data_IF_239450337194
#
_entry.id   IF_239450337194
#
_cell.length_a   1.000
_cell.length_b   1.000
_cell.length_c   1.000
_cell.angle_alpha   90.00
_cell.angle_beta   90.00
_cell.angle_gamma   90.00
#
_symmetry.space_group_name_H-M   'P 1'
#
loop_
_entity.id
_entity.type
_entity.pdbx_description
1 polymer ?
#
# COMPACT_ATOMS: atom_id res chain seq x y z
N UNK A 1 -10.50 -5.71 7.31
CA UNK A 1 -9.96 -4.27 7.32
C UNK A 1 -8.45 -4.03 6.79
N UNK A 2 -7.47 -4.34 7.44
CA UNK A 2 -6.46 -4.09 6.54
C UNK A 2 -5.98 -5.05 5.65
N UNK A 3 -5.47 -5.04 4.48
CA UNK A 3 -4.87 -5.58 3.27
C UNK A 3 -6.44 -6.28 2.54
N UNK A 4 -7.73 -5.96 2.55
CA UNK A 4 -8.51 -5.64 1.89
C UNK A 4 -9.56 -4.38 1.19
N UNK A 5 -9.04 -4.64 -0.16
CA UNK A 5 -10.33 -3.79 -1.21
C UNK A 5 -11.25 -3.95 -0.83
N UNK A 6 -11.74 -5.39 -0.71
CA UNK A 6 -13.63 -5.28 -1.08
C UNK A 6 -14.20 -5.59 0.93
N UNK A 7 -13.59 -4.66 1.58
CA UNK A 7 -13.77 -4.40 3.26
C UNK A 7 -14.96 -3.82 3.15
N UNK A 8 -15.94 -3.08 1.46
CA UNK A 8 -17.34 -2.44 2.40
C UNK A 8 -17.74 -2.96 0.45
N UNK A 9 -18.89 -3.14 0.13
CA UNK A 9 -19.76 -3.19 -0.85
C UNK A 9 -19.80 -1.83 -1.88
N UNK A 10 -19.22 -2.34 -3.09
CA UNK A 10 -19.61 -0.41 -3.83
C UNK A 10 -20.57 0.00 -4.16
N UNK A 11 -20.76 1.27 -3.73
CA UNK A 11 -22.16 1.57 -3.79
C UNK A 11 -22.54 2.71 -4.91
N UNK A 12 -21.22 2.50 -5.81
CA UNK A 12 -21.77 3.74 -7.29
C UNK A 12 -20.46 3.30 -8.54
N UNK A 13 -21.19 3.31 -9.47
CA UNK A 13 -20.41 2.79 -10.54
C UNK A 13 -20.90 3.69 -11.64
N UNK A 14 -19.70 3.76 -12.36
CA UNK A 14 -19.36 4.94 -13.20
C UNK A 14 -19.34 4.23 -14.81
N UNK A 15 -19.44 5.47 -15.90
CA UNK A 15 -19.33 4.70 -17.27
C UNK A 15 -17.79 5.00 -17.15
N UNK A 16 -16.73 3.54 -18.12
CA UNK A 16 -15.79 3.68 -17.99
C UNK A 16 -15.16 5.05 -19.26
N UNK A 17 -15.73 5.02 -20.15
CA UNK A 17 -15.35 5.85 -21.35
C UNK A 17 -15.77 7.38 -21.08
N UNK A 18 -16.34 7.83 -20.38
CA UNK A 18 -16.45 9.08 -19.35
C UNK A 18 -15.52 9.53 -18.72
N UNK A 19 -15.49 8.38 -17.61
CA UNK A 19 -14.65 8.48 -16.69
C UNK A 19 -13.24 8.85 -17.15
N UNK A 20 -12.64 8.00 -17.94
CA UNK A 20 -11.50 8.03 -18.51
C UNK A 20 -11.20 8.92 -19.49
N UNK A 21 -12.29 9.81 -19.72
CA UNK A 21 -11.97 11.16 -20.89
C UNK A 21 -11.95 12.29 -19.68
N UNK A 22 -12.27 12.57 -18.93
CA UNK A 22 -12.12 12.92 -17.40
C UNK A 22 -10.86 13.29 -16.76
N UNK A 23 -10.48 11.90 -16.86
CA UNK A 23 -8.96 11.66 -16.07
C UNK A 23 -8.24 12.09 -17.06
N UNK A 24 -7.66 11.89 -18.37
CA UNK A 24 -7.01 12.07 -19.16
C UNK A 24 -6.96 14.31 -19.91
N UNK A 25 -7.74 14.13 -19.60
CA UNK A 25 -7.78 16.14 -20.38
C UNK A 25 -7.03 16.59 -18.97
N UNK A 26 -7.16 17.11 -17.93
CA UNK A 26 -6.15 17.37 -17.15
C UNK A 26 -4.37 16.34 -17.23
N UNK A 27 -4.27 15.40 -17.54
CA UNK A 27 -3.17 14.57 -17.77
C UNK A 27 -2.07 14.93 -19.27
N UNK A 28 -2.99 15.06 -20.20
CA UNK A 28 -2.94 15.50 -21.59
C UNK A 28 -2.04 16.82 -21.75
N UNK A 29 -2.81 18.14 -20.55
CA UNK A 29 -2.65 19.29 -20.47
C UNK A 29 -0.86 19.65 -19.89
N UNK A 30 -1.07 18.52 -18.49
CA UNK A 30 0.28 18.67 -17.86
C UNK A 30 1.10 17.62 -18.46
N UNK A 31 1.16 17.09 -19.81
CA UNK A 31 2.01 16.65 -20.22
C UNK A 31 2.82 17.47 -21.21
N UNK A 32 1.80 18.30 -22.20
CA UNK A 32 1.96 19.43 -23.15
C UNK A 32 3.21 20.87 -22.18
N UNK A 33 2.48 20.88 -20.96
CA UNK A 33 2.91 21.75 -20.52
C UNK A 33 4.61 21.50 -19.80
N UNK A 34 4.84 20.09 -19.70
CA UNK A 34 6.25 19.88 -19.69
C UNK A 34 7.44 19.31 -21.09
N UNK A 35 6.51 19.40 -21.92
CA UNK A 35 6.95 19.18 -23.40
C UNK A 35 7.69 20.25 -23.63
N UNK A 36 6.61 21.64 -23.79
CA UNK A 36 6.83 22.73 -24.20
C UNK A 36 8.16 23.50 -22.55
N UNK A 37 8.14 23.15 -21.91
CA UNK A 37 9.16 23.68 -20.47
C UNK A 37 10.20 23.03 -20.98
N UNK A 38 10.47 21.60 -21.95
CA UNK A 38 11.80 21.10 -22.33
C UNK A 38 11.95 21.62 -24.01
N UNK A 39 11.14 22.37 -24.20
CA UNK A 39 11.46 22.81 -25.52
C UNK A 39 10.86 21.38 -26.65
N UNK A 40 10.88 20.22 -26.59
CA UNK A 40 10.49 18.93 -27.10
C UNK A 40 9.13 19.56 -28.27
N UNK A 41 9.21 19.91 -29.48
CA UNK A 41 8.05 19.93 -30.18
C UNK A 41 7.33 19.06 -30.69
N UNK A 42 7.12 17.22 -30.03
CA UNK A 42 6.53 16.31 -30.42
C UNK A 42 5.02 16.79 -29.58
N UNK A 43 3.64 16.60 -29.96
CA UNK A 43 2.63 16.73 -29.20
C UNK A 43 2.53 15.56 -28.25
N UNK A 44 1.54 15.65 -27.47
CA UNK A 44 1.31 14.81 -26.14
C UNK A 44 0.48 13.24 -26.89
N UNK A 45 0.76 12.46 -26.94
CA UNK A 45 0.14 11.09 -27.51
C UNK A 45 -0.73 10.45 -26.23
N UNK A 46 -1.85 10.84 -26.92
CA UNK A 46 -2.77 10.62 -25.43
C UNK A 46 -2.58 9.06 -25.37
N UNK A 47 -2.84 8.18 -25.99
CA UNK A 47 -2.63 6.68 -25.71
C UNK A 47 -1.41 6.38 -25.39
N UNK A 48 -0.57 6.80 -24.71
CA UNK A 48 0.58 6.88 -24.27
C UNK A 48 0.92 7.58 -22.87
N UNK A 49 -0.40 8.10 -22.40
CA UNK A 49 -0.32 8.81 -21.06
C UNK A 49 -1.19 7.36 -19.96
N UNK A 50 -0.47 6.83 -19.17
CA UNK A 50 -1.18 5.75 -18.23
C UNK A 50 -2.07 6.87 -17.20
N UNK A 51 -3.07 6.11 -16.47
CA UNK A 51 -3.96 6.82 -15.50
C UNK A 51 -3.63 5.69 -14.80
N UNK A 52 -3.61 6.61 -13.58
CA UNK A 52 -3.68 5.67 -12.49
C UNK A 52 -4.55 4.87 -12.17
N UNK A 53 -6.14 5.43 -12.65
CA UNK A 53 -7.12 4.41 -12.05
C UNK A 53 -7.06 2.67 -13.19
N UNK A 54 -6.02 2.48 -13.90
CA UNK A 54 -5.78 1.55 -14.82
C UNK A 54 -4.93 0.53 -14.77
N UNK A 55 -4.25 0.87 -12.69
CA UNK A 55 -3.32 0.34 -12.09
C UNK A 55 -3.85 -0.08 -11.00
N UNK A 56 -3.09 -1.43 -10.39
CA UNK A 56 -2.81 -1.94 -9.02
C UNK A 56 -2.22 -0.27 -8.28
N UNK A 57 -3.22 -0.07 -7.30
CA UNK A 57 -2.25 1.32 -6.66
C UNK A 57 -2.55 1.02 -4.80
N UNK A 58 -2.03 1.51 -4.06
CA UNK A 58 -1.64 1.84 -2.92
C UNK A 58 -2.95 2.74 -2.45
N UNK A 59 -4.13 1.82 -1.51
CA UNK A 59 -4.95 2.86 -0.84
C UNK A 59 -4.58 2.97 0.52
N UNK A 60 -5.05 4.53 1.56
CA UNK A 60 -5.04 4.09 3.06
C UNK A 60 -6.34 5.09 3.19
N UNK A 61 -7.09 4.65 4.22
CA UNK A 61 -8.40 5.55 5.12
C UNK A 61 -7.88 6.66 5.54
N UNK A 62 -8.56 7.95 5.14
CA UNK A 62 -7.95 9.48 5.59
C UNK A 62 -8.88 9.36 7.06
N UNK A 63 -10.07 8.77 7.23
CA UNK A 63 -11.08 8.81 8.67
C UNK A 63 -10.23 7.68 9.13
N UNK A 64 -9.61 8.28 10.71
CA UNK A 64 -9.19 7.62 11.56
C UNK A 64 -10.19 7.90 12.90
N UNK A 65 -11.57 7.42 12.86
CA UNK A 65 -11.61 7.61 13.97
C UNK A 65 -11.33 6.78 15.51
N UNK A 66 -11.66 7.53 16.17
CA UNK A 66 -11.02 6.98 18.01
C UNK A 66 -11.87 6.27 18.31
N UNK A 67 -12.60 5.38 17.60
CA UNK A 67 -13.40 4.05 17.96
C UNK A 67 -12.62 2.82 17.17
N UNK A 68 -11.21 3.51 15.90
CA UNK A 68 -10.60 2.07 15.33
C UNK A 68 -9.85 1.28 16.34
N UNK A 69 -9.48 0.46 16.36
CA UNK A 69 -8.33 -0.45 16.64
C UNK A 69 -7.15 0.14 15.96
N UNK A 70 -7.15 0.72 14.52
CA UNK A 70 -5.92 1.13 14.16
C UNK A 70 -6.03 2.49 13.70
N UNK A 71 -5.36 3.11 13.86
CA UNK A 71 -5.20 4.71 13.06
C UNK A 71 -4.96 4.25 11.87
N UNK A 72 -4.42 3.76 11.03
CA UNK A 72 -3.77 3.41 10.17
C UNK A 72 -4.36 1.91 9.08
N UNK A 73 -5.35 2.06 8.01
CA UNK A 73 -5.40 1.06 7.65
C UNK A 73 -5.54 1.22 6.33
N UNK A 74 -4.45 0.17 5.29
CA UNK A 74 -3.96 0.17 4.02
C UNK A 74 -4.15 -1.33 3.40
N UNK A 75 -4.30 -0.88 1.90
CA UNK A 75 -4.44 -1.98 1.08
C UNK A 75 -3.81 -1.30 -0.59
N UNK A 76 -3.78 -2.59 -1.15
CA UNK A 76 -3.91 -2.29 -2.73
C UNK A 76 -5.35 -2.62 -3.39
N UNK A 77 -5.87 -1.62 -4.32
CA UNK A 77 -6.62 -1.74 -4.99
C UNK A 77 -6.48 -2.35 -6.29
N UNK A 78 -7.13 -3.46 -6.99
CA UNK A 78 -7.29 -3.40 -8.29
C UNK A 78 -7.75 -2.16 -9.52
N UNK A 79 -6.89 -2.23 -10.58
CA UNK A 79 -7.29 -1.25 -11.23
C UNK A 79 -9.23 -1.12 -11.43
N UNK A 80 -9.64 -0.01 -12.43
CA UNK A 80 -10.98 0.76 -12.14
C UNK A 80 -11.66 0.20 -10.71
N UNK A 81 -10.80 0.70 -9.90
CA UNK A 81 -11.32 1.01 -8.71
C UNK A 81 -12.00 2.13 -8.37
N UNK A 82 -12.97 3.07 -7.91
CA UNK A 82 -13.27 4.55 -8.06
C UNK A 82 -13.30 4.62 -6.51
N UNK A 83 -12.81 5.69 -5.87
CA UNK A 83 -12.55 6.00 -4.06
C UNK A 83 -13.09 7.56 -3.93
N UNK A 84 -14.16 7.60 -2.88
CA UNK A 84 -14.90 8.78 -2.54
C UNK A 84 -13.05 9.63 -1.88
N UNK A 85 -12.85 10.67 -1.34
CA UNK A 85 -12.52 11.67 -0.96
C UNK A 85 -11.57 11.37 0.21
N UNK A 86 -11.68 10.34 0.73
CA UNK A 86 -12.02 9.89 2.19
C UNK A 86 -10.94 8.93 2.28
N UNK A 87 -10.63 8.23 1.22
CA UNK A 87 -9.92 7.25 0.67
C UNK A 87 -8.68 7.94 -0.04
N UNK A 88 -7.49 7.89 0.64
CA UNK A 88 -5.79 8.72 -0.18
C UNK A 88 -5.81 7.67 -0.95
N UNK A 89 -5.23 8.31 -2.10
CA UNK A 89 -4.40 6.95 -3.26
C UNK A 89 -3.43 7.02 -3.77
N UNK A 90 -2.30 6.50 -3.96
CA UNK A 90 -1.04 6.74 -4.69
C UNK A 90 -1.57 6.84 -6.02
N UNK A 91 -0.41 7.96 -6.17
CA UNK A 91 -0.41 8.55 -7.23
C UNK A 91 0.86 7.42 -8.07
N UNK A 92 0.36 6.79 -9.11
CA UNK A 92 1.24 5.48 -9.17
C UNK A 92 1.85 6.21 -10.28
N UNK A 93 1.74 6.76 -11.35
CA UNK A 93 2.66 7.31 -12.63
C UNK A 93 3.06 8.61 -12.76
N UNK A 94 4.23 8.87 -13.12
CA UNK A 94 4.55 10.09 -13.09
C UNK A 94 4.93 10.40 -14.78
N UNK A 95 4.65 11.47 -15.36
CA UNK A 95 5.80 11.46 -16.43
C UNK A 95 7.02 11.97 -16.95
N UNK A 96 7.95 11.32 -17.97
CA UNK A 96 8.66 11.55 -18.44
C UNK A 96 9.59 11.94 -19.44
N UNK A 97 9.67 12.95 -20.07
CA UNK A 97 9.82 13.47 -20.81
C UNK A 97 10.92 13.90 -21.29
N UNK A 98 11.90 13.15 -22.89
CA UNK A 98 12.94 12.77 -23.01
C UNK A 98 12.76 14.10 -24.59
N UNK A 99 13.81 13.85 -25.31
CA UNK A 99 13.96 14.31 -26.63
C UNK A 99 12.73 13.57 -27.89
N UNK A 100 13.00 12.25 -27.22
CA UNK A 100 12.11 11.24 -28.36
C UNK A 100 10.80 11.66 -27.66
N UNK A 101 10.22 11.94 -26.54
CA UNK A 101 8.39 12.34 -26.45
C UNK A 101 8.52 12.14 -25.08
N UNK A 102 7.19 11.68 -24.86
CA UNK A 102 6.88 11.35 -23.45
C UNK A 102 6.49 9.99 -22.90
N UNK A 103 6.85 9.52 -21.73
CA UNK A 103 6.58 8.03 -21.36
C UNK A 103 5.78 8.32 -19.34
N UNK A 104 4.84 7.76 -19.37
CA UNK A 104 5.15 7.08 -18.20
C UNK A 104 5.20 6.00 -17.46
N UNK A 105 6.01 6.49 -16.13
CA UNK A 105 6.62 5.70 -15.87
C UNK A 105 6.15 5.36 -14.37
N UNK A 106 6.34 4.20 -13.51
CA UNK A 106 5.44 3.84 -12.28
C UNK A 106 6.50 4.28 -11.21
N UNK A 107 6.15 5.09 -10.07
CA UNK A 107 6.96 5.50 -9.18
C UNK A 107 7.07 4.42 -8.08
N UNK A 108 6.64 3.32 -8.12
CA UNK A 108 6.50 1.98 -7.35
C UNK A 108 6.23 1.13 -8.47
N UNK A 109 7.26 -0.22 -8.23
CA UNK A 109 6.86 -1.26 -8.74
C UNK A 109 6.08 -1.58 -7.79
N UNK A 110 5.19 -2.68 -8.23
CA UNK A 110 4.41 -3.96 -7.50
C UNK A 110 5.19 -4.54 -6.24
N UNK A 111 6.21 -5.19 -5.82
CA UNK A 111 6.73 -5.40 -4.65
C UNK A 111 7.30 -4.65 -3.58
N UNK A 112 7.24 -3.19 -4.47
CA UNK A 112 7.54 -1.63 -3.44
C UNK A 112 6.27 -1.64 -3.42
N UNK A 113 5.23 -1.41 -3.77
CA UNK A 113 4.19 -1.12 -3.21
C UNK A 113 3.69 -1.80 -2.30
N UNK A 114 3.46 -3.27 -2.57
CA UNK A 114 3.66 -4.23 -1.53
C UNK A 114 4.19 -4.17 -0.22
N UNK A 115 5.45 -3.66 -0.15
CA UNK A 115 6.41 -3.45 1.16
C UNK A 115 5.64 -2.20 1.90
N UNK A 116 5.35 -0.92 1.30
CA UNK A 116 4.99 0.05 1.95
C UNK A 116 3.75 0.05 2.15
N UNK A 117 2.40 -0.97 1.81
CA UNK A 117 1.87 -1.42 2.66
C UNK A 117 1.50 -2.23 3.41
N UNK A 118 2.69 -3.12 3.62
CA UNK A 118 2.91 -3.62 4.91
C UNK A 118 3.11 -2.97 6.72
N UNK A 119 4.31 -2.14 5.52
CA UNK A 119 4.73 -1.02 6.68
C UNK A 119 3.75 -0.10 7.39
N UNK A 120 3.06 0.68 6.23
CA UNK A 120 1.61 1.13 6.64
C UNK A 120 0.80 0.73 7.64
N UNK A 121 0.31 -0.67 7.49
CA UNK A 121 -0.14 -1.86 7.94
C UNK A 121 0.52 -2.28 9.47
N UNK A 122 1.88 -2.01 9.91
CA UNK A 122 2.89 -2.33 10.79
C UNK A 122 1.91 -1.68 12.07
N UNK A 123 2.24 -1.91 13.38
CA UNK A 123 1.97 -1.39 14.49
C UNK A 123 3.06 -0.48 15.05
N UNK A 124 4.32 -0.24 14.62
CA UNK A 124 4.98 0.62 14.85
C UNK A 124 5.05 1.83 13.93
N UNK A 125 4.42 1.74 12.84
CA UNK A 125 3.89 3.11 11.77
C UNK A 125 2.60 3.39 12.53
N UNK A 126 1.89 2.79 12.67
CA UNK A 126 0.00 3.24 13.77
C UNK A 126 0.56 3.96 14.63
N UNK A 127 1.44 3.37 15.48
CA UNK A 127 1.84 4.19 16.74
C UNK A 127 2.61 5.26 16.37
N UNK A 128 3.52 5.65 15.90
CA UNK A 128 4.42 6.98 14.88
C UNK A 128 3.17 7.81 14.77
N UNK A 129 2.11 7.80 13.61
CA UNK A 129 1.12 8.64 13.24
C UNK A 129 0.00 8.75 14.49
N UNK A 130 -0.48 7.64 15.34
CA UNK A 130 -1.64 8.44 16.23
C UNK A 130 -1.26 9.07 17.19
N UNK A 131 0.35 9.24 17.98
CA UNK A 131 0.76 10.84 18.25
C UNK A 131 0.53 11.65 17.81
N UNK A 132 0.38 12.05 16.80
CA UNK A 132 0.02 13.84 15.91
C UNK A 132 -1.40 13.33 15.17
N UNK A 133 -1.75 12.51 14.74
CA UNK A 133 -2.92 12.39 14.17
C UNK A 133 -4.26 12.21 15.34
N UNK A 134 -5.33 13.11 14.73
CA UNK A 134 -6.20 12.79 15.34
C UNK A 134 -7.33 12.61 14.96
N UNK A 135 -7.95 12.98 13.83
CA UNK A 135 -8.89 12.19 12.96
C UNK A 135 -8.90 12.00 11.18
N UNK A 136 -7.62 12.19 10.73
CA UNK A 136 -7.71 12.56 10.00
C UNK A 136 -5.95 11.71 9.47
N UNK A 137 -5.37 10.77 8.40
CA UNK A 137 -4.56 10.73 8.36
C UNK A 137 -4.55 11.28 7.01
N UNK A 138 -3.92 12.83 6.80
CA UNK A 138 -3.35 13.30 5.79
C UNK A 138 -2.05 12.91 5.02
N UNK A 139 -1.66 13.42 3.55
CA UNK A 139 -0.10 13.26 3.46
C UNK A 139 0.07 14.24 4.36
N UNK A 140 0.14 15.29 5.06
CA UNK A 140 0.72 16.04 5.39
C UNK A 140 1.65 15.42 6.94
N UNK A 141 0.86 14.22 7.52
CA UNK A 141 1.88 13.32 8.31
C UNK A 141 2.42 12.04 7.65
N UNK A 142 1.83 11.69 6.77
CA UNK A 142 2.59 10.28 6.19
C UNK A 142 3.62 11.10 5.89
N UNK A 143 4.11 11.80 4.75
CA UNK A 143 5.52 12.66 4.44
C UNK A 143 6.43 12.99 5.39
N UNK A 144 6.22 12.66 6.83
CA UNK A 144 6.91 13.12 8.15
C UNK A 144 7.43 11.96 8.95
N UNK A 145 6.45 11.08 8.46
CA UNK A 145 7.04 9.27 9.16
C UNK A 145 8.24 8.72 8.65
N UNK A 146 9.48 7.93 9.34
CA UNK A 146 10.23 7.23 9.18
C UNK A 146 9.82 5.96 8.16
N UNK A 147 10.34 5.57 6.93
CA UNK A 147 9.91 4.51 6.28
C UNK A 147 11.51 3.90 6.04
N UNK A 148 11.40 2.72 6.83
CA UNK A 148 12.46 1.88 6.52
C UNK A 148 12.95 1.59 5.19
N UNK A 149 14.09 1.70 4.66
CA UNK A 149 14.61 1.07 3.16
C UNK A 149 15.29 0.23 2.98
N UNK A 150 14.79 -0.93 2.56
CA UNK A 150 15.32 -2.14 1.94
C UNK A 150 15.24 -2.13 0.62
N UNK A 151 16.10 -3.01 0.09
CA UNK A 151 16.77 -2.94 -1.47
C UNK A 151 16.13 -4.34 -1.94
N UNK A 152 15.42 -4.93 -3.35
CA UNK A 152 15.21 -5.68 -3.68
C UNK A 152 15.74 -7.52 -3.10
N UNK A 153 17.05 -7.26 -3.32
CA UNK A 153 18.06 -8.20 -3.19
C UNK A 153 17.68 -8.53 -1.26
N UNK A 154 17.26 -7.75 -0.80
CA UNK A 154 17.28 -8.28 0.78
C UNK A 154 16.02 -9.44 1.04
N UNK A 155 16.47 -10.24 1.80
CA UNK A 155 15.77 -11.57 1.74
C UNK A 155 14.24 -11.17 2.70
N UNK A 156 14.63 -10.25 3.73
CA UNK A 156 13.65 -9.51 4.47
C UNK A 156 12.35 -8.91 3.68
N UNK A 157 12.74 -8.17 2.47
CA UNK A 157 11.94 -7.55 1.72
C UNK A 157 11.43 -8.52 0.84
N UNK A 158 11.79 -9.51 0.30
CA UNK A 158 11.11 -10.85 -0.35
C UNK A 158 10.03 -11.48 0.62
N UNK A 159 11.09 -11.84 2.20
CA UNK A 159 9.57 -12.24 3.21
C UNK A 159 8.53 -11.43 3.35
N UNK A 160 8.62 -9.56 3.63
CA UNK A 160 7.44 -8.70 3.66
C UNK A 160 6.39 -8.88 3.16
N UNK A 161 7.27 -8.84 1.33
CA UNK A 161 6.75 -8.81 -0.10
C UNK A 161 5.65 -10.39 -0.01
N UNK A 162 6.19 -11.26 -0.14
CA UNK A 162 5.25 -12.71 -0.15
C UNK A 162 4.00 -12.05 0.66
N UNK A 163 4.35 -12.15 2.29
CA UNK A 163 3.22 -12.32 2.90
C UNK A 163 1.99 -11.31 2.41
N UNK A 164 2.42 -10.28 2.21
CA UNK A 164 1.62 -9.09 1.96
C UNK A 164 0.85 -8.99 0.34
N UNK A 165 1.71 -9.94 -0.27
CA UNK A 165 0.85 -10.62 -1.76
C UNK A 165 0.12 -11.46 -1.39
N UNK A 166 0.06 -12.66 -0.66
CA UNK A 166 -1.08 -13.33 -0.08
C UNK A 166 -2.17 -13.05 0.74
N UNK A 167 -1.46 -11.67 1.40
CA UNK A 167 -2.85 -10.87 2.24
C UNK A 167 -4.02 -10.24 1.35
N UNK A 168 -3.10 -9.85 0.40
CA UNK A 168 -3.90 -8.90 -0.68
C UNK A 168 -4.43 -9.29 -2.03
N UNK A 169 -3.66 -10.60 -2.74
CA UNK A 169 -4.37 -10.68 -3.87
C UNK A 169 -5.06 -12.32 -3.83
N UNK A 170 -6.10 -12.15 -3.36
CA UNK A 170 -7.67 -12.89 -3.30
C UNK A 170 -8.82 -13.21 -3.61
N UNK A 171 -8.83 -12.51 -4.87
CA UNK A 171 -9.53 -12.63 -5.92
C UNK A 171 -9.16 -12.22 -7.32
N UNK A 172 -9.95 -12.58 -8.43
CA UNK A 172 -9.71 -12.66 -10.15
C UNK A 172 -8.74 -11.35 -10.44
N UNK A 173 -9.55 -9.96 -10.02
CA UNK A 173 -8.95 -9.02 -10.22
C UNK A 173 -7.34 -8.43 -10.14
N UNK A 174 -6.95 -9.57 -8.73
CA UNK A 174 -5.43 -9.25 -8.69
C UNK A 174 -4.52 -10.86 -9.32
N UNK A 175 -5.18 -11.60 -10.12
CA UNK A 175 -3.91 -12.56 -10.89
C UNK A 175 -3.16 -11.95 -11.39
N UNK A 176 -3.33 -10.57 -12.39
CA UNK A 176 -1.70 -10.12 -12.86
C UNK A 176 -1.15 -9.50 -11.85
N UNK A 177 -1.49 -8.96 -10.84
CA UNK A 177 -0.40 -8.29 -9.59
C UNK A 177 0.21 -9.75 -8.81
N UNK A 178 -0.39 -10.77 -8.86
CA UNK A 178 0.07 -12.01 -7.60
C UNK A 178 1.02 -13.24 -8.98
N UNK A 179 0.35 -12.75 -10.49
CA UNK A 179 1.70 -13.48 -11.37
C UNK A 179 3.28 -12.78 -10.99
N UNK A 180 2.81 -11.39 -11.58
CA UNK A 180 4.17 -9.88 -11.19
C UNK A 180 4.88 -10.23 -10.04
N UNK A 181 4.42 -11.01 -9.15
CA UNK A 181 4.83 -10.45 -7.49
C UNK A 181 5.24 -12.18 -7.28
N UNK A 182 5.66 -13.44 -8.20
CA UNK A 182 6.13 -14.80 -7.57
C UNK A 182 4.62 -15.90 -7.26
N UNK A 183 3.47 -15.11 -7.56
CA UNK A 183 2.30 -15.81 -7.11
C UNK A 183 1.84 -16.70 -8.09
N UNK A 184 0.87 -17.91 -8.38
CA UNK A 184 0.45 -18.14 -9.31
C UNK A 184 -0.80 -17.50 -9.57
N UNK A 185 -1.82 -17.13 -8.92
CA UNK A 185 -2.95 -16.63 -9.07
C UNK A 185 -3.45 -15.98 -7.61
N UNK A 186 -4.69 -15.45 -7.67
CA UNK A 186 -5.26 -15.01 -6.29
C UNK A 186 -5.54 -16.58 -6.13
N UNK A 187 -5.48 -18.04 -6.16
CA UNK A 187 -5.86 -19.05 -5.47
C UNK A 187 -5.12 -19.10 -4.37
N UNK A 188 -3.39 -18.43 -4.48
CA UNK A 188 -2.44 -18.57 -3.46
C UNK A 188 -2.63 -17.77 -2.33
N UNK A 189 -3.70 -16.84 -2.13
CA UNK A 189 -4.27 -15.83 -1.36
C UNK A 189 -4.61 -16.39 -0.34
N UNK A 190 -4.23 -15.91 1.06
CA UNK A 190 -4.70 -16.35 2.08
C UNK A 190 -6.22 -15.68 2.24
N UNK A 191 -7.21 -16.84 2.72
CA UNK A 191 -8.33 -16.56 2.47
C UNK A 191 -9.31 -17.03 4.27
N UNK A 192 -8.36 -17.81 4.56
CA UNK A 192 -8.68 -18.23 5.77
C UNK A 192 -8.54 -17.15 7.01
N UNK A 193 -9.79 -16.86 7.78
CA UNK A 193 -9.17 -15.85 8.79
C UNK A 193 -7.73 -16.27 9.78
N UNK A 194 -7.62 -17.65 10.07
CA UNK A 194 -6.50 -17.58 11.11
C UNK A 194 -5.10 -17.63 10.68
N UNK A 195 -5.09 -17.91 9.33
CA UNK A 195 -3.87 -17.96 8.37
C UNK A 195 -3.68 -16.27 7.92
N UNK A 196 -4.75 -15.45 7.49
CA UNK A 196 -4.55 -14.17 7.41
C UNK A 196 -4.28 -13.22 9.21
N UNK A 197 -4.58 -13.77 10.32
CA UNK A 197 -3.91 -13.18 11.59
C UNK A 197 -2.68 -13.89 11.49
N UNK A 198 -2.23 -15.14 11.84
CA UNK A 198 -0.78 -15.15 11.52
C UNK A 198 0.22 -14.52 10.16
N UNK A 199 -0.32 -14.22 9.39
CA UNK A 199 0.82 -13.11 8.26
C UNK A 199 0.84 -11.89 9.08
N UNK A 200 -0.41 -11.08 9.30
CA UNK A 200 -0.24 -10.14 9.84
C UNK A 200 0.70 -10.11 10.51
N UNK A 201 0.69 -10.71 11.86
CA UNK A 201 1.61 -10.92 13.35
C UNK A 201 2.78 -11.13 12.29
N UNK A 202 3.30 -12.12 11.68
CA UNK A 202 4.55 -12.28 10.94
C UNK A 202 5.25 -10.81 10.38
N UNK A 203 4.11 -10.04 9.69
CA UNK A 203 4.54 -8.92 9.05
C UNK A 203 5.05 -8.06 10.36
N UNK A 204 3.91 -7.61 11.25
CA UNK A 204 4.12 -6.64 12.70
C UNK A 204 5.41 -6.74 12.87
N UNK A 205 5.96 -8.27 13.17
CA UNK A 205 7.34 -8.63 14.14
C UNK A 205 8.38 -8.52 12.76
N UNK A 206 8.18 -8.45 11.65
CA UNK A 206 9.46 -8.39 10.66
C UNK A 206 9.61 -6.84 10.88
N UNK A 207 8.42 -5.58 10.29
CA UNK A 207 8.57 -4.49 10.23
C UNK A 207 9.05 -3.85 11.28
N UNK A 208 8.80 -4.65 12.80
CA UNK A 208 9.55 -3.94 14.44
C UNK A 208 11.17 -3.90 14.21
N UNK A 209 11.37 -5.07 13.63
CA UNK A 209 12.82 -5.30 13.36
C UNK A 209 13.48 -4.62 12.45
N UNK A 210 12.93 -4.14 11.54
CA UNK A 210 13.44 -3.34 10.49
C UNK A 210 13.46 -1.85 10.86
N UNK A 211 12.57 -1.27 12.07
CA UNK A 211 12.55 -0.35 12.91
C UNK A 211 13.80 -0.32 13.67
N UNK A 212 14.50 -1.17 14.21
CA UNK A 212 15.21 -1.70 14.96
C UNK A 212 14.78 -1.56 16.60
N UNK A 213 13.80 -2.01 16.74
CA UNK A 213 13.13 -1.66 17.81
C UNK A 213 13.58 -2.86 18.89
N UNK A 214 13.84 -2.55 20.46
CA UNK A 214 13.97 -4.01 20.98
C UNK A 214 12.33 -4.57 21.49
N UNK A 215 12.77 -5.59 21.72
CA UNK A 215 11.93 -6.37 22.27
C UNK A 215 10.98 -5.89 23.30
N UNK A 216 11.34 -4.85 24.21
CA UNK A 216 10.79 -4.51 25.13
C UNK A 216 10.19 -2.86 24.86
N UNK A 217 10.90 -2.37 23.96
CA UNK A 217 10.07 -1.22 22.75
C UNK A 217 8.79 -1.68 22.06
N UNK A 218 9.00 -2.87 21.81
CA UNK A 218 7.79 -3.21 20.59
C UNK A 218 6.72 -3.75 21.47
N UNK A 219 7.06 -4.22 22.71
CA UNK A 219 6.15 -4.78 23.52
C UNK A 219 5.42 -3.27 24.64
N UNK A 220 5.77 -2.20 24.61
CA UNK A 220 5.55 -0.82 24.78
C UNK A 220 5.00 -0.50 23.90
N UNK A 221 5.37 -0.14 22.62
CA UNK A 221 3.91 0.01 21.58
C UNK A 221 2.57 -0.74 21.31
N UNK A 222 2.42 -2.29 21.96
CA UNK A 222 1.52 -2.77 21.75
C UNK A 222 0.65 -2.52 22.50
N UNK A 223 1.05 -2.27 23.63
CA UNK A 223 0.42 -1.99 24.90
C UNK A 223 -0.42 -0.47 24.72
N UNK A 224 0.06 0.42 23.94
CA UNK A 224 -1.15 1.36 23.81
C UNK A 224 -1.99 1.34 22.43
N UNK A 225 -2.14 0.50 22.37
CA UNK A 225 -3.61 -0.36 21.50
C UNK A 225 -4.40 -0.68 22.45
N UNK A 226 -5.42 -0.28 23.03
CA UNK A 226 -6.03 -0.61 23.89
C UNK A 226 -7.52 -1.20 23.33
N UNK A 227 -8.06 -0.93 22.20
CA UNK A 227 -8.87 -1.62 21.32
C UNK A 227 -8.63 -2.83 20.81
N UNK A 228 -7.48 -3.05 20.42
CA UNK A 228 -6.74 -4.55 19.64
C UNK A 228 -7.08 -5.69 21.04
N UNK A 229 -7.71 -6.49 20.98
CA UNK A 229 -7.57 -7.79 21.42
C UNK A 229 -6.59 -8.07 21.95
N UNK A 230 -5.96 -8.78 23.16
CA UNK A 230 -4.25 -9.26 23.62
C UNK A 230 -4.39 -10.42 22.75
N UNK A 231 -5.00 -11.17 22.46
CA UNK A 231 -4.58 -12.44 21.91
C UNK A 231 -4.21 -11.82 20.44
N UNK A 232 -3.98 -11.08 19.66
CA UNK A 232 -3.63 -10.64 18.52
C UNK A 232 -2.57 -9.82 19.05
N UNK A 233 -2.27 -8.71 20.27
CA UNK A 233 -1.24 -8.30 20.33
C UNK A 233 -0.06 -9.16 20.81
N UNK A 234 -0.38 -10.52 21.44
CA UNK A 234 0.59 -11.87 21.65
C UNK A 234 1.06 -12.08 20.59
N UNK A 235 0.22 -12.26 19.32
CA UNK A 235 0.21 -13.20 18.18
C UNK A 235 2.02 -12.10 17.51
N UNK A 236 1.34 -10.73 17.34
CA UNK A 236 2.50 -10.19 16.97
C UNK A 236 3.70 -9.90 18.19
N UNK A 237 3.60 -10.14 19.38
CA UNK A 237 4.90 -10.05 20.00
C UNK A 237 4.91 -11.32 19.88
N UNK A 238 4.84 -12.52 20.29
CA UNK A 238 4.93 -13.90 19.77
C UNK A 238 5.88 -13.96 18.29
N UNK A 239 5.67 -12.94 17.06
CA UNK A 239 6.05 -13.04 15.91
C UNK A 239 6.92 -12.39 15.84
N UNK A 240 7.28 -11.18 16.28
CA UNK A 240 8.68 -10.57 16.74
C UNK A 240 9.50 -11.13 17.18
N UNK A 241 9.18 -12.47 18.23
CA UNK A 241 9.83 -13.26 18.72
C UNK A 241 10.49 -14.43 18.00
N UNK A 242 10.12 -14.95 17.01
CA UNK A 242 9.79 -15.58 16.22
C UNK A 242 11.11 -15.36 15.03
N UNK A 243 10.65 -14.25 14.50
CA UNK A 243 12.23 -13.28 13.88
C UNK A 243 13.01 -13.39 14.19
N UNK A 244 13.16 -12.93 15.51
CA UNK A 244 14.80 -12.73 16.29
C UNK A 244 15.30 -14.15 16.10
N UNK A 245 15.03 -15.03 16.17
CA UNK A 245 15.38 -16.83 16.00
C UNK A 245 15.51 -17.35 14.74
N UNK A 246 15.55 -16.54 13.88
CA UNK A 246 15.44 -17.13 12.02
C UNK A 246 13.74 -17.87 12.04
N UNK A 247 12.88 -18.09 12.70
CA UNK A 247 11.49 -18.72 12.95
C UNK A 247 10.53 -18.18 11.28
N UNK A 248 10.98 -16.93 11.94
CA UNK A 248 9.81 -16.26 10.19
C UNK A 248 11.45 -15.18 10.16
N UNK A 249 11.40 -15.65 8.52
CA UNK A 249 12.86 -14.85 7.75
C UNK A 249 11.93 -14.26 6.27
#
# INVERSE_FOLDING_TARGET
HQFDADFAAPRYWLDEEAARAELLAPRIKAVRRELERLGVTTPPEPERIALNYDSYRMAFRDVAASTNERTVIATVLPPKRFCPHTVSLEMVFRDEVTADGHSSVAHLDPLQRLYITSVFNSYVFDWFLRQSVTAHVSFFFVYNTPVPRLERGDERFASITSRAARLICTTPEFDALALSVGLKSHQDGATDPAERARLRAELDGLVAHLYGLSEEEFAHILSTFPLVADAVKVDAHNAYRRVAKGLVN
#
